data_IF_521969992610
#
_entry.id   IF_521969992610
#
_cell.length_a   1.000
_cell.length_b   1.000
_cell.length_c   1.000
_cell.angle_alpha   90.00
_cell.angle_beta   90.00
_cell.angle_gamma   90.00
#
_symmetry.space_group_name_H-M   'P 1'
#
loop_
_entity.id
_entity.type
_entity.pdbx_description
1 polymer ?
#
# COMPACT_ATOMS: atom_id res chain seq x y z
N UNK A 1 13.25 11.91 9.41
CA UNK A 1 12.37 11.89 8.28
C UNK A 1 12.91 13.33 7.77
N UNK A 2 12.62 14.71 8.26
CA UNK A 2 12.57 15.99 7.46
C UNK A 2 14.55 16.26 6.98
N UNK A 3 15.54 15.81 7.88
CA UNK A 3 16.66 15.77 7.68
C UNK A 3 17.26 14.74 6.91
N UNK A 4 16.91 13.51 7.36
CA UNK A 4 16.87 12.44 6.43
C UNK A 4 16.06 11.53 5.91
N UNK A 5 16.19 11.21 4.23
CA UNK A 5 14.92 10.65 3.62
C UNK A 5 14.59 9.46 3.89
N UNK A 6 14.73 9.06 5.12
CA UNK A 6 14.29 7.66 5.73
C UNK A 6 13.33 6.74 5.14
N UNK A 7 11.97 7.48 4.86
CA UNK A 7 11.03 6.93 3.93
C UNK A 7 11.53 6.29 2.61
N UNK A 8 12.09 6.99 1.80
CA UNK A 8 12.95 6.60 0.69
C UNK A 8 14.26 5.57 0.50
N UNK A 9 15.58 6.10 1.54
CA UNK A 9 16.20 5.57 1.37
C UNK A 9 16.26 4.12 2.52
N UNK A 10 15.16 3.87 3.31
CA UNK A 10 15.19 3.00 3.86
C UNK A 10 13.97 2.08 3.93
N UNK A 11 12.45 2.23 4.22
CA UNK A 11 11.57 2.00 4.37
C UNK A 11 10.72 1.52 2.83
N UNK A 12 10.63 2.51 2.06
CA UNK A 12 10.75 1.63 0.54
C UNK A 12 11.46 0.55 0.15
N UNK A 13 13.12 0.53 1.03
CA UNK A 13 13.86 -0.65 0.15
C UNK A 13 13.62 -2.10 1.28
N UNK A 14 13.05 -1.43 2.42
CA UNK A 14 12.58 -3.05 3.12
C UNK A 14 11.44 -3.44 3.05
N UNK A 15 10.13 -2.69 2.29
CA UNK A 15 8.97 -3.28 2.00
C UNK A 15 8.81 -3.82 0.77
N UNK A 16 9.88 -4.28 -0.15
CA UNK A 16 9.29 -5.23 -1.29
C UNK A 16 10.54 -6.40 -1.50
N UNK A 17 10.56 -7.42 -2.22
CA UNK A 17 11.56 -8.38 -2.64
C UNK A 17 12.95 -8.11 -3.45
N UNK A 18 12.33 -7.60 -4.42
CA UNK A 18 13.46 -6.95 -5.62
C UNK A 18 14.27 -5.50 -5.10
N UNK A 19 15.57 -5.17 -5.33
CA UNK A 19 16.39 -4.57 -5.42
C UNK A 19 15.93 -3.20 -6.34
N UNK A 20 15.90 -2.16 -6.02
CA UNK A 20 15.99 -0.82 -7.10
C UNK A 20 17.16 -1.08 -7.37
N UNK A 21 17.20 0.00 -8.76
CA UNK A 21 18.64 -0.08 -9.68
C UNK A 21 18.56 1.45 -8.88
N UNK A 22 20.04 2.00 -8.97
CA UNK A 22 20.32 2.77 -8.69
C UNK A 22 19.69 4.49 -9.23
N UNK A 23 19.00 4.15 -10.56
CA UNK A 23 18.01 5.28 -11.31
C UNK A 23 16.66 5.02 -10.96
N UNK A 24 15.98 3.88 -10.44
CA UNK A 24 14.60 4.00 -10.02
C UNK A 24 14.61 4.70 -8.93
N UNK A 25 15.82 4.48 -7.89
CA UNK A 25 16.06 5.02 -6.43
C UNK A 25 16.02 6.61 -6.28
N UNK A 26 16.96 6.90 -7.83
CA UNK A 26 17.07 8.63 -8.23
C UNK A 26 15.87 8.75 -8.17
N UNK A 27 14.58 8.30 -9.47
CA UNK A 27 13.53 8.80 -9.35
C UNK A 27 12.77 8.49 -7.99
N UNK A 28 12.32 8.05 -7.18
CA UNK A 28 11.87 7.67 -5.66
C UNK A 28 12.73 8.90 -5.13
N UNK A 29 13.72 9.53 -4.99
CA UNK A 29 14.47 10.12 -4.28
C UNK A 29 14.09 11.77 -4.71
N UNK A 30 13.91 11.73 -6.12
CA UNK A 30 13.51 13.27 -6.88
C UNK A 30 12.80 14.18 -6.11
N UNK A 31 11.65 14.03 -5.71
CA UNK A 31 10.72 14.89 -5.15
C UNK A 31 11.33 15.05 -3.47
N UNK A 32 12.25 14.82 -2.90
CA UNK A 32 12.69 14.76 -1.39
C UNK A 32 14.08 15.27 -1.62
N UNK A 33 15.06 15.28 -2.71
CA UNK A 33 16.23 15.99 -2.90
C UNK A 33 16.33 17.04 -1.72
N UNK A 34 15.79 18.18 -1.56
CA UNK A 34 15.73 19.22 -0.30
C UNK A 34 15.21 18.99 0.90
N UNK A 35 16.22 18.80 1.52
CA UNK A 35 15.88 18.46 3.46
C UNK A 35 15.03 19.17 3.93
N UNK A 36 14.39 19.44 4.86
CA UNK A 36 13.49 20.36 5.35
C UNK A 36 11.62 20.17 5.21
N UNK A 37 11.20 21.19 4.91
CA UNK A 37 10.08 21.29 4.47
C UNK A 37 10.23 20.61 3.26
N UNK A 38 10.56 20.93 1.64
CA UNK A 38 10.51 19.30 0.99
C UNK A 38 10.07 17.91 1.47
N UNK A 39 10.28 17.66 2.67
CA UNK A 39 10.21 16.26 2.83
C UNK A 39 9.13 16.17 3.96
N UNK A 40 8.38 17.10 4.55
CA UNK A 40 7.25 17.19 4.89
C UNK A 40 6.21 16.60 4.69
N UNK A 41 5.48 16.15 3.32
CA UNK A 41 4.96 15.43 2.84
C UNK A 41 4.76 13.60 3.62
N UNK A 42 5.95 13.39 3.99
CA UNK A 42 6.95 12.11 4.17
C UNK A 42 6.36 12.18 5.72
N UNK A 43 6.90 13.31 6.46
CA UNK A 43 6.71 13.16 7.43
C UNK A 43 4.84 13.39 8.43
N UNK A 44 4.32 14.28 7.25
CA UNK A 44 2.91 14.58 7.59
C UNK A 44 2.53 13.15 7.31
N UNK A 45 2.47 12.64 6.17
CA UNK A 45 2.06 10.64 5.87
C UNK A 45 2.23 9.93 7.11
N UNK A 46 3.40 9.62 8.21
CA UNK A 46 3.59 8.93 8.86
C UNK A 46 3.02 9.22 10.21
N UNK A 47 2.59 10.40 10.36
CA UNK A 47 1.96 10.86 11.38
C UNK A 47 -0.05 10.63 11.31
N UNK A 48 -0.28 10.58 9.86
CA UNK A 48 -1.25 10.26 9.81
C UNK A 48 -2.02 8.77 10.10
N UNK A 49 -0.96 7.85 10.50
CA UNK A 49 -1.00 6.07 10.61
C UNK A 49 -1.65 6.02 12.14
N UNK A 50 -3.23 5.58 11.85
CA UNK A 50 -3.90 6.04 13.30
C UNK A 50 -3.40 4.76 14.21
N UNK A 51 -2.11 4.78 14.78
CA UNK A 51 -1.89 4.02 15.89
C UNK A 51 -2.70 4.69 16.99
N UNK A 52 -2.84 3.13 17.77
CA UNK A 52 -3.25 3.19 19.23
C UNK A 52 -4.39 4.40 19.01
N UNK A 53 -5.16 4.53 17.86
CA UNK A 53 -6.74 5.40 18.18
C UNK A 53 -6.18 6.80 17.58
N UNK A 54 -4.97 7.63 17.49
CA UNK A 54 -4.66 8.92 16.81
C UNK A 54 -4.44 8.54 15.58
N UNK A 55 -4.47 9.55 14.47
CA UNK A 55 -5.53 10.17 14.66
C UNK A 55 -7.15 10.19 14.96
N UNK A 56 -7.87 10.40 15.79
CA UNK A 56 -8.95 10.10 15.68
C UNK A 56 -9.79 10.25 14.57
N UNK A 57 -9.61 11.15 13.89
CA UNK A 57 -10.46 11.58 12.93
C UNK A 57 -10.02 10.82 11.14
N UNK A 58 -8.79 10.39 11.57
CA UNK A 58 -8.60 8.99 10.93
C UNK A 58 -9.03 8.04 10.87
N UNK A 59 -8.97 7.42 12.22
CA UNK A 59 -9.72 6.56 12.23
C UNK A 59 -10.92 6.53 12.44
N UNK A 60 -11.83 6.94 12.53
CA UNK A 60 -12.98 7.26 11.76
C UNK A 60 -13.43 6.90 10.69
N UNK A 61 -12.12 7.95 9.66
CA UNK A 61 -12.95 7.72 8.29
C UNK A 61 -12.10 6.05 8.03
N UNK A 62 -11.61 5.61 8.23
CA UNK A 62 -11.12 4.00 7.80
C UNK A 62 -12.36 3.24 8.88
N UNK A 63 -13.13 3.50 9.52
CA UNK A 63 -14.07 2.59 10.04
C UNK A 63 -15.29 2.76 9.15
N UNK A 64 -15.63 4.04 8.91
CA UNK A 64 -16.47 4.46 7.63
C UNK A 64 -16.53 3.71 6.49
N UNK A 65 -15.51 3.84 6.13
CA UNK A 65 -15.11 2.95 4.72
C UNK A 65 -14.88 1.33 4.87
N UNK A 66 -14.23 1.01 6.05
CA UNK A 66 -14.49 -0.80 6.37
C UNK A 66 -15.58 -1.11 6.05
N UNK A 67 -16.63 -0.33 6.95
CA UNK A 67 -18.04 -0.57 7.15
C UNK A 67 -18.98 -0.28 5.85
N UNK A 68 -18.34 0.15 4.99
CA UNK A 68 -19.07 0.86 3.60
C UNK A 68 -18.13 -0.67 2.53
N UNK A 69 -16.84 -1.19 2.53
CA UNK A 69 -16.93 -2.48 1.90
C UNK A 69 -17.10 -3.51 2.55
N UNK A 70 -17.93 -3.76 3.58
CA UNK A 70 -18.06 -4.84 4.31
C UNK A 70 -19.73 -5.18 3.74
N UNK A 71 -20.24 -4.14 3.40
CA UNK A 71 -22.10 -3.96 3.84
C UNK A 71 -22.25 -3.62 1.93
N UNK A 72 -21.23 -3.34 0.37
CA UNK A 72 -22.04 -3.19 -0.16
C UNK A 72 -21.16 -4.35 -1.41
N UNK A 73 -22.64 -4.65 -2.62
CA UNK A 73 -21.43 -5.64 -3.35
C UNK A 73 -20.88 -5.23 -4.42
N UNK A 74 -21.09 -4.32 -4.82
CA UNK A 74 -19.93 -3.54 -5.79
C UNK A 74 -18.86 -4.75 -6.45
N UNK A 75 -17.99 -4.86 -7.44
CA UNK A 75 -17.90 -5.81 -7.66
C UNK A 75 -15.61 -5.13 -7.41
N UNK A 76 -15.30 -6.32 -6.29
CA UNK A 76 -13.74 -6.28 -5.88
C UNK A 76 -12.75 -6.67 -6.06
N UNK A 77 -11.90 -6.18 -6.44
CA UNK A 77 -10.46 -6.77 -6.99
C UNK A 77 -9.30 -6.83 -5.49
N UNK A 78 -9.21 -7.70 -4.35
CA UNK A 78 -8.46 -7.84 -3.86
C UNK A 78 -6.83 -8.62 -4.96
N UNK A 79 -5.65 -7.56 -4.17
CA UNK A 79 -4.79 -8.74 -5.08
C UNK A 79 -3.40 -8.44 -3.73
N UNK A 80 -3.30 -9.56 -3.16
CA UNK A 80 -2.47 -9.83 -2.27
C UNK A 80 -1.23 -10.12 -2.32
N UNK A 81 0.09 -9.96 -1.60
CA UNK A 81 1.11 -10.71 -1.63
C UNK A 81 1.97 -11.53 -1.24
N UNK A 82 2.17 -12.42 -1.79
CA UNK A 82 3.05 -13.58 -0.83
C UNK A 82 4.71 -13.51 -1.16
N UNK A 83 5.09 -13.81 -0.02
CA UNK A 83 4.83 -13.78 1.50
C UNK A 83 3.83 -13.18 2.37
N UNK A 84 3.72 -11.67 0.84
CA UNK A 84 3.37 -10.34 1.90
C UNK A 84 3.67 -9.94 3.09
N UNK A 85 3.46 -8.72 3.90
CA UNK A 85 3.99 -8.10 5.00
C UNK A 85 3.07 -7.29 5.93
N UNK A 86 2.19 -6.48 5.19
CA UNK A 86 1.58 -5.50 6.87
C UNK A 86 -0.02 -6.05 6.39
N UNK A 87 -0.42 -6.46 4.81
CA UNK A 87 -1.76 -6.96 4.70
C UNK A 87 -1.41 -8.60 4.81
N UNK A 88 -1.29 -9.26 6.00
CA UNK A 88 -1.52 -10.76 6.23
C UNK A 88 -2.21 -11.29 7.65
N UNK A 89 -1.91 -12.56 7.92
CA UNK A 89 -2.97 -12.62 8.76
C UNK A 89 -4.65 -12.24 9.02
N UNK A 90 -4.47 -11.93 9.98
CA UNK A 90 -6.31 -10.95 10.18
C UNK A 90 -6.15 -10.51 9.68
N UNK A 91 -5.53 -9.30 9.36
CA UNK A 91 -6.15 -8.36 8.19
C UNK A 91 -6.33 -8.68 7.11
N UNK A 92 -5.62 -9.10 6.45
CA UNK A 92 -6.06 -10.16 5.08
C UNK A 92 -7.16 -10.93 5.48
N UNK A 93 -7.37 -11.76 6.11
CA UNK A 93 -8.88 -12.60 6.37
C UNK A 93 -10.30 -11.68 6.54
N UNK A 94 -10.00 -10.36 7.01
CA UNK A 94 -10.95 -9.46 7.03
C UNK A 94 -11.19 -8.71 5.59
N UNK A 95 -10.31 -8.26 4.78
CA UNK A 95 -10.50 -8.13 3.50
C UNK A 95 -11.14 -8.95 2.90
N UNK A 96 -10.56 -10.33 3.09
CA UNK A 96 -11.62 -11.43 1.99
C UNK A 96 -12.24 -11.76 2.45
N UNK A 97 -13.34 -11.51 3.69
CA UNK A 97 -15.14 -11.59 4.37
C UNK A 97 -15.76 -10.52 3.26
N UNK A 98 -15.07 -9.36 2.67
CA UNK A 98 -15.94 -8.20 1.85
C UNK A 98 -16.88 -8.88 1.15
N UNK A 99 -18.09 -8.73 0.23
CA UNK A 99 -18.79 -9.42 -0.35
C UNK A 99 -18.91 -9.09 -1.87
N UNK A 100 -18.59 -9.98 -2.84
CA UNK A 100 -18.52 -9.49 -4.05
C UNK A 100 -17.36 -9.39 -4.76
N UNK A 101 -16.07 -9.95 -3.93
CA UNK A 101 -14.49 -9.47 -4.29
C UNK A 101 -14.34 -11.47 -5.27
N UNK A 102 -13.22 -10.61 -6.09
CA UNK A 102 -12.24 -11.79 -6.84
C UNK A 102 -11.11 -11.41 -5.85
N UNK A 103 -10.19 -12.51 -5.73
CA UNK A 103 -8.65 -12.54 -5.26
C UNK A 103 -7.86 -13.19 -6.29
N UNK A 104 -6.66 -12.87 -6.54
CA UNK A 104 -5.63 -13.20 -6.84
C UNK A 104 -4.27 -12.54 -5.72
N UNK A 105 -3.17 -13.72 -5.57
CA UNK A 105 -2.36 -13.67 -4.82
C UNK A 105 -1.14 -13.28 -6.13
N UNK A 106 -0.16 -12.23 -5.68
CA UNK A 106 1.13 -12.34 -6.75
C UNK A 106 2.58 -12.25 -5.71
N UNK A 107 3.54 -12.44 -6.24
CA UNK A 107 4.85 -12.55 -5.21
C UNK A 107 5.27 -11.15 -4.98
N UNK A 108 5.50 -10.91 -3.70
CA UNK A 108 6.01 -9.62 -3.19
C UNK A 108 5.34 -9.17 -1.95
N UNK A 109 6.14 -8.49 -0.88
CA UNK A 109 6.06 -7.86 0.22
C UNK A 109 4.80 -6.52 0.55
N UNK A 110 5.15 -5.54 1.15
CA UNK A 110 3.85 -4.07 1.34
C UNK A 110 4.18 -3.75 -0.41
N UNK A 111 5.19 -3.83 -0.70
CA UNK A 111 4.66 -2.64 -2.53
C UNK A 111 4.87 -3.83 -3.33
N UNK A 112 4.22 -4.62 -3.72
CA UNK A 112 3.38 -5.52 -4.71
C UNK A 112 3.58 -5.35 -5.92
N UNK A 113 3.20 -3.51 -6.04
CA UNK A 113 3.64 -2.97 -7.52
C UNK A 113 5.01 -3.02 -7.88
N UNK A 114 6.13 -2.59 -7.13
CA UNK A 114 7.29 -3.00 -7.56
C UNK A 114 7.84 -4.69 -7.77
N UNK A 115 6.98 -5.54 -7.08
CA UNK A 115 7.91 -6.70 -7.21
C UNK A 115 7.12 -7.81 -8.14
N UNK A 116 5.60 -7.43 -8.54
CA UNK A 116 5.04 -8.00 -9.82
C UNK A 116 4.43 -7.42 -10.56
N UNK A 117 4.53 -5.77 -10.93
CA UNK A 117 4.30 -4.83 -11.84
C UNK A 117 2.81 -5.40 -12.83
N UNK A 118 2.95 -6.61 -13.74
CA UNK A 118 2.66 -7.46 -14.64
C UNK A 118 1.53 -8.06 -13.90
N UNK A 119 1.93 -9.01 -13.58
CA UNK A 119 1.00 -10.00 -13.18
C UNK A 119 -0.30 -9.13 -12.67
N UNK A 120 -0.14 -8.07 -11.57
CA UNK A 120 -1.25 -6.66 -11.49
C UNK A 120 -1.57 -6.31 -12.32
N UNK A 121 -0.76 -5.68 -13.82
CA UNK A 121 -1.21 -5.34 -14.61
C UNK A 121 -2.54 -5.97 -15.46
N UNK A 122 -1.98 -7.52 -16.04
CA UNK A 122 -2.54 -8.43 -16.15
C UNK A 122 -4.53 -9.17 -15.60
N UNK A 123 -4.30 -9.04 -14.06
CA UNK A 123 -5.26 -9.53 -13.32
C UNK A 123 -6.26 -8.07 -13.40
N UNK A 124 -5.76 -6.90 -13.50
CA UNK A 124 -6.63 -6.11 -13.36
C UNK A 124 -7.38 -5.64 -14.69
N UNK A 125 -6.70 -6.01 -15.87
CA UNK A 125 -7.32 -5.61 -16.95
C UNK A 125 -8.25 -6.96 -17.45
N UNK A 126 -7.80 -8.12 -16.95
CA UNK A 126 -8.73 -9.52 -17.10
C UNK A 126 -10.08 -9.40 -16.21
N UNK A 127 -9.77 -8.68 -14.44
CA UNK A 127 -10.87 -8.30 -13.52
C UNK A 127 -12.18 -7.19 -14.32
N UNK A 128 -11.38 -6.04 -15.04
CA UNK A 128 -12.22 -4.85 -15.51
C UNK A 128 -13.23 -6.22 -16.89
N UNK A 129 -12.13 -6.40 -17.41
CA UNK A 129 -13.17 -7.12 -18.70
C UNK A 129 -14.07 -8.08 -18.75
N UNK A 130 -14.79 -8.32 -16.99
CA UNK A 130 -15.86 -9.33 -16.55
C UNK A 130 -16.93 -8.53 -15.56
N UNK A 131 -16.27 -7.35 -15.72
CA UNK A 131 -17.84 -6.31 -15.35
C UNK A 131 -18.60 -5.79 -16.50
#
# INVERSE_FOLDING_TARGET
>A
MLKENVVVDVLLQLHQQRKFTPEELAEYRRPFLQAGEGRRPTLTWAREQPWDGEPADVLEIINDYSGWMTSNSLPKLLISGNPGALLTGKRLAFCRSWPNQSEIQVDGLHNIQEDSPDEIGEAISSWYARL
#
